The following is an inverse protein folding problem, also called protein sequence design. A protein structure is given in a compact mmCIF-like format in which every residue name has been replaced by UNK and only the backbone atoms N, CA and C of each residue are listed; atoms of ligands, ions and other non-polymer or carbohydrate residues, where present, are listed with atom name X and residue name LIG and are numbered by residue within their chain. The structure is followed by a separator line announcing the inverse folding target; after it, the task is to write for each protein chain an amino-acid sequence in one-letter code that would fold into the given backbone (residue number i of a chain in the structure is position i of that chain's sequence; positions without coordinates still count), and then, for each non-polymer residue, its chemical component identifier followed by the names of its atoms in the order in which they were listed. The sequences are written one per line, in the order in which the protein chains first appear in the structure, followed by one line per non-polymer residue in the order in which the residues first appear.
data_IF_864424808075
#
_entry.id   IF_864424808075
#
_cell.length_a   1.000
_cell.length_b   1.000
_cell.length_c   1.000
_cell.angle_alpha   90.00
_cell.angle_beta   90.00
_cell.angle_gamma   90.00
#
_symmetry.space_group_name_H-M   'P 1'
#
loop_
_entity.id
_entity.type
_entity.pdbx_description
1 polymer ?
2 non-polymer ?
3 non-polymer ?
4 non-polymer ?
5 non-polymer ?
6 non-polymer ?
7 water ?
#
# COMPACT_ATOMS: atom_id res chain seq x y z
N UNK A 1 1.04 16.31 0.53
CA UNK A 1 0.54 14.93 0.88
C UNK A 1 1.47 14.24 1.85
N UNK A 2 1.31 12.92 1.96
CA UNK A 2 2.06 12.09 2.90
C UNK A 2 3.59 12.25 2.71
N UNK A 3 4.07 12.23 1.47
CA UNK A 3 5.50 12.36 1.23
C UNK A 3 6.02 13.72 1.68
N UNK A 4 5.27 14.78 1.41
CA UNK A 4 5.64 16.09 1.92
C UNK A 4 5.66 16.11 3.44
N UNK A 5 4.66 15.47 4.07
CA UNK A 5 4.66 15.43 5.52
C UNK A 5 5.93 14.80 6.12
N UNK A 6 6.44 13.76 5.47
CA UNK A 6 7.68 13.14 5.91
C UNK A 6 8.81 14.20 5.86
N UNK A 7 8.84 14.99 4.78
CA UNK A 7 9.81 16.08 4.68
C UNK A 7 9.61 17.17 5.74
N UNK A 8 8.37 17.54 6.00
CA UNK A 8 8.09 18.54 7.03
C UNK A 8 8.62 18.04 8.40
N UNK A 9 8.27 16.81 8.73
CA UNK A 9 8.67 16.25 10.02
C UNK A 9 10.20 16.09 10.08
N UNK A 10 10.80 15.52 9.05
CA UNK A 10 12.26 15.38 9.04
C UNK A 10 12.99 16.70 9.15
N UNK A 11 12.46 17.74 8.53
CA UNK A 11 13.11 19.04 8.58
C UNK A 11 13.34 19.57 9.99
N UNK A 12 12.41 19.30 10.90
CA UNK A 12 12.58 19.67 12.31
C UNK A 12 12.22 18.47 13.18
N UNK A 13 12.96 17.41 12.97
CA UNK A 13 12.64 16.12 13.58
C UNK A 13 12.60 16.17 15.09
N UNK A 14 13.56 16.82 15.73
CA UNK A 14 13.57 16.83 17.20
C UNK A 14 12.35 17.54 17.77
N UNK A 15 11.92 18.64 17.13
CA UNK A 15 10.77 19.38 17.63
C UNK A 15 9.48 18.63 17.41
N UNK A 16 9.26 18.11 16.21
CA UNK A 16 8.05 17.35 15.96
C UNK A 16 8.01 16.07 16.78
N UNK A 17 9.16 15.40 16.93
CA UNK A 17 9.20 14.13 17.67
C UNK A 17 8.80 14.38 19.12
N UNK A 18 9.39 15.40 19.72
CA UNK A 18 9.06 15.75 21.10
C UNK A 18 7.61 16.19 21.24
N UNK A 19 7.13 17.04 20.34
CA UNK A 19 5.77 17.55 20.46
C UNK A 19 4.73 16.45 20.28
N UNK A 20 4.96 15.54 19.33
CA UNK A 20 3.99 14.48 19.07
C UNK A 20 4.02 13.45 20.19
N UNK A 21 5.22 13.09 20.64
CA UNK A 21 5.33 12.17 21.76
C UNK A 21 4.64 12.72 23.02
N UNK A 22 4.85 13.99 23.34
CA UNK A 22 4.20 14.59 24.50
C UNK A 22 2.67 14.62 24.26
N UNK A 23 2.23 14.88 23.04
CA UNK A 23 0.79 14.84 22.74
C UNK A 23 0.21 13.46 23.03
N UNK A 24 0.98 12.43 22.69
CA UNK A 24 0.61 11.04 22.97
C UNK A 24 0.48 10.77 24.47
N UNK A 25 1.52 11.11 25.22
CA UNK A 25 1.46 10.93 26.67
C UNK A 25 0.36 11.77 27.33
N UNK A 26 0.08 12.95 26.79
CA UNK A 26 -0.97 13.82 27.37
C UNK A 26 -2.35 13.28 27.16
N UNK A 27 -2.59 12.73 25.97
CA UNK A 27 -3.90 12.18 25.66
C UNK A 27 -4.10 10.86 26.40
N UNK A 28 -3.03 10.08 26.49
CA UNK A 28 -3.07 8.73 27.09
C UNK A 28 -2.05 8.65 28.23
N UNK A 29 -2.35 9.33 29.35
CA UNK A 29 -1.35 9.43 30.41
C UNK A 29 -0.85 8.11 31.00
N UNK A 30 -1.70 7.10 31.02
CA UNK A 30 -1.29 5.82 31.59
C UNK A 30 -0.17 5.15 30.78
N UNK A 31 0.04 5.62 29.53
CA UNK A 31 1.12 5.11 28.67
C UNK A 31 2.52 5.53 29.14
N UNK A 32 2.58 6.60 29.94
CA UNK A 32 3.87 7.02 30.53
C UNK A 32 4.50 5.91 31.38
N UNK A 33 3.70 4.96 31.86
CA UNK A 33 4.22 3.86 32.66
C UNK A 33 5.30 3.03 31.95
N UNK A 34 5.27 3.00 30.62
CA UNK A 34 6.27 2.27 29.84
C UNK A 34 7.62 3.00 29.77
N UNK A 35 7.66 4.25 30.21
CA UNK A 35 8.85 5.08 30.14
C UNK A 35 9.16 5.54 31.56
N UNK A 36 9.78 4.66 32.34
CA UNK A 36 9.89 4.86 33.78
C UNK A 36 10.67 6.12 34.20
N UNK A 37 11.65 6.51 33.39
CA UNK A 37 12.47 7.69 33.72
C UNK A 37 11.84 9.04 33.38
N UNK A 38 10.65 9.01 32.77
CA UNK A 38 9.86 10.21 32.43
C UNK A 38 8.70 10.48 33.40
N UNK A 39 8.42 9.52 34.29
CA UNK A 39 7.40 9.68 35.33
C UNK A 39 7.75 10.87 36.22
N UNK A 40 6.76 11.70 36.51
CA UNK A 40 6.93 12.84 37.39
C UNK A 40 7.77 14.00 36.92
N UNK A 41 8.01 14.02 35.62
CA UNK A 41 8.87 15.01 35.05
C UNK A 41 8.06 15.82 34.09
N UNK A 42 8.13 17.13 34.28
CA UNK A 42 7.46 18.08 33.43
C UNK A 42 8.09 18.06 32.05
N UNK A 43 7.39 18.65 31.09
CA UNK A 43 7.89 18.74 29.73
C UNK A 43 9.30 19.37 29.66
N UNK A 44 9.54 20.49 30.35
CA UNK A 44 10.85 21.14 30.27
C UNK A 44 11.96 20.30 30.91
N UNK A 45 11.63 19.63 32.01
CA UNK A 45 12.56 18.69 32.67
C UNK A 45 12.91 17.55 31.71
N UNK A 46 11.90 16.99 31.03
CA UNK A 46 12.14 15.96 30.02
C UNK A 46 13.14 16.42 28.95
N UNK A 47 12.86 17.58 28.37
CA UNK A 47 13.64 18.08 27.24
C UNK A 47 15.10 18.45 27.60
N UNK A 48 15.42 18.42 28.91
CA UNK A 48 16.78 18.62 29.45
C UNK A 48 17.48 17.30 29.83
N UNK A 49 16.79 16.19 29.63
CA UNK A 49 17.32 14.83 29.77
C UNK A 49 17.77 14.32 28.42
N UNK A 50 19.05 13.94 28.34
CA UNK A 50 19.67 13.55 27.08
C UNK A 50 18.88 12.43 26.39
N UNK A 51 18.45 11.43 27.16
CA UNK A 51 17.78 10.29 26.55
C UNK A 51 16.39 10.65 26.03
N UNK A 52 15.74 11.68 26.59
CA UNK A 52 14.40 12.06 26.09
C UNK A 52 14.48 12.58 24.66
N UNK A 53 15.35 13.55 24.42
CA UNK A 53 15.55 14.05 23.08
C UNK A 53 16.09 13.00 22.12
N UNK A 54 17.00 12.18 22.63
CA UNK A 54 17.58 11.05 21.87
C UNK A 54 16.55 9.96 21.56
N UNK A 55 15.85 9.46 22.57
CA UNK A 55 14.81 8.46 22.38
C UNK A 55 13.87 8.92 21.34
N UNK A 56 13.30 10.09 21.56
CA UNK A 56 12.16 10.56 20.76
C UNK A 56 12.57 10.78 19.34
N UNK A 57 13.73 11.41 19.12
CA UNK A 57 14.16 11.64 17.75
C UNK A 57 14.36 10.32 17.02
N UNK A 58 14.99 9.36 17.70
CA UNK A 58 15.27 8.04 17.10
C UNK A 58 13.99 7.25 16.79
N UNK A 59 13.00 7.34 17.67
CA UNK A 59 11.70 6.77 17.41
C UNK A 59 11.10 7.35 16.11
N UNK A 60 11.09 8.66 16.02
CA UNK A 60 10.48 9.30 14.89
C UNK A 60 11.31 9.19 13.62
N UNK A 61 12.61 9.05 13.77
CA UNK A 61 13.44 8.77 12.60
C UNK A 61 13.04 7.43 12.00
N UNK A 62 12.93 6.41 12.84
CA UNK A 62 12.52 5.11 12.36
C UNK A 62 11.08 5.17 11.79
N UNK A 63 10.17 5.86 12.44
CA UNK A 63 8.82 5.98 11.92
C UNK A 63 8.84 6.59 10.51
N UNK A 64 9.65 7.63 10.33
CA UNK A 64 9.76 8.27 9.03
C UNK A 64 10.38 7.37 7.96
N UNK A 65 11.34 6.53 8.34
CA UNK A 65 11.90 5.53 7.42
C UNK A 65 10.83 4.55 6.98
N UNK A 66 10.08 4.02 7.96
CA UNK A 66 8.99 3.06 7.65
C UNK A 66 7.95 3.75 6.75
N UNK A 67 7.61 5.00 7.07
CA UNK A 67 6.67 5.76 6.26
C UNK A 67 7.17 5.96 4.83
N UNK A 68 8.44 6.32 4.70
CA UNK A 68 9.03 6.58 3.38
C UNK A 68 9.14 5.31 2.53
N UNK A 69 9.36 4.16 3.19
CA UNK A 69 9.44 2.88 2.48
C UNK A 69 8.07 2.31 2.11
N UNK A 70 7.00 2.84 2.68
CA UNK A 70 5.65 2.36 2.37
C UNK A 70 5.26 2.72 0.95
N UNK A 71 4.30 1.98 0.40
CA UNK A 71 3.67 2.35 -0.88
C UNK A 71 2.19 2.61 -0.57
N UNK A 72 1.71 3.78 -0.96
CA UNK A 72 0.33 4.20 -0.69
C UNK A 72 -0.06 3.90 0.77
N UNK A 73 0.84 4.26 1.69
CA UNK A 73 0.60 4.09 3.14
C UNK A 73 0.54 2.65 3.64
N UNK A 74 1.00 1.71 2.83
CA UNK A 74 1.09 0.30 3.24
C UNK A 74 2.55 0.03 3.56
N UNK A 75 2.88 -0.21 4.84
CA UNK A 75 4.26 -0.44 5.22
C UNK A 75 4.76 -1.81 4.81
N UNK A 76 6.08 -1.95 4.72
CA UNK A 76 6.72 -3.23 4.51
C UNK A 76 6.52 -4.12 5.74
N UNK A 77 6.21 -5.38 5.47
CA UNK A 77 6.10 -6.38 6.53
C UNK A 77 7.41 -6.49 7.30
N UNK A 78 8.55 -6.35 6.61
CA UNK A 78 9.84 -6.40 7.28
C UNK A 78 10.01 -5.30 8.32
N UNK A 79 9.48 -4.12 8.03
CA UNK A 79 9.52 -3.02 9.00
C UNK A 79 8.61 -3.28 10.20
N UNK A 80 7.40 -3.81 9.96
CA UNK A 80 6.53 -4.21 11.06
C UNK A 80 7.24 -5.25 11.95
N UNK A 81 7.95 -6.19 11.32
CA UNK A 81 8.67 -7.19 12.10
C UNK A 81 9.78 -6.63 12.98
N UNK A 82 10.52 -5.66 12.45
CA UNK A 82 11.53 -4.94 13.23
C UNK A 82 10.88 -4.37 14.49
N UNK A 83 9.74 -3.72 14.33
CA UNK A 83 9.06 -3.09 15.48
C UNK A 83 8.58 -4.12 16.50
N UNK A 84 8.09 -5.26 16.02
CA UNK A 84 7.59 -6.28 16.92
C UNK A 84 8.71 -6.94 17.72
N UNK A 85 9.86 -7.17 17.09
CA UNK A 85 10.92 -7.96 17.74
C UNK A 85 11.98 -7.09 18.43
N UNK A 86 11.75 -5.79 18.52
CA UNK A 86 12.57 -4.93 19.38
C UNK A 86 12.33 -5.27 20.84
N UNK A 87 13.41 -5.49 21.59
CA UNK A 87 13.31 -5.84 23.00
C UNK A 87 12.53 -4.77 23.78
N UNK A 88 12.70 -3.52 23.38
CA UNK A 88 11.97 -2.41 24.04
C UNK A 88 10.45 -2.44 23.82
N UNK A 89 9.99 -3.26 22.86
CA UNK A 89 8.58 -3.38 22.54
C UNK A 89 7.98 -4.69 22.98
N UNK A 90 8.68 -5.43 23.84
CA UNK A 90 8.33 -6.82 24.15
C UNK A 90 6.96 -6.98 24.83
N UNK A 91 6.57 -5.98 25.62
CA UNK A 91 5.34 -6.07 26.42
C UNK A 91 4.16 -5.33 25.77
N UNK A 92 4.38 -4.76 24.60
CA UNK A 92 3.34 -3.96 23.94
C UNK A 92 2.33 -4.78 23.14
N UNK A 93 1.19 -4.17 22.89
CA UNK A 93 0.16 -4.75 22.04
C UNK A 93 -0.15 -3.73 20.96
N UNK A 94 -0.89 -4.15 19.94
CA UNK A 94 -1.17 -3.24 18.82
C UNK A 94 -1.95 -1.99 19.30
N UNK A 95 -2.66 -2.12 20.41
CA UNK A 95 -3.39 -1.01 21.00
C UNK A 95 -2.52 0.16 21.38
N UNK A 96 -1.32 -0.11 21.86
CA UNK A 96 -0.40 0.97 22.20
C UNK A 96 -0.01 1.76 20.95
N UNK A 97 0.15 1.07 19.83
CA UNK A 97 0.46 1.71 18.56
C UNK A 97 -0.74 2.47 18.00
N UNK A 98 -1.93 1.92 18.14
CA UNK A 98 -3.15 2.62 17.73
C UNK A 98 -3.32 3.94 18.47
N UNK A 99 -3.05 3.94 19.78
CA UNK A 99 -3.09 5.16 20.60
C UNK A 99 -2.10 6.21 20.10
N UNK A 100 -0.86 5.80 19.84
CA UNK A 100 0.13 6.73 19.29
C UNK A 100 -0.37 7.38 18.01
N UNK A 101 -0.94 6.59 17.11
CA UNK A 101 -1.39 7.16 15.85
C UNK A 101 -2.66 8.02 16.00
N UNK A 102 -3.53 7.68 16.94
CA UNK A 102 -4.67 8.57 17.23
C UNK A 102 -4.16 9.94 17.69
N UNK A 103 -3.20 9.95 18.60
CA UNK A 103 -2.63 11.19 19.08
C UNK A 103 -1.88 11.96 17.99
N UNK A 104 -1.15 11.26 17.14
CA UNK A 104 -0.39 11.87 16.06
C UNK A 104 -1.33 12.55 15.06
N UNK A 105 -2.41 11.88 14.71
CA UNK A 105 -3.40 12.45 13.79
C UNK A 105 -4.11 13.66 14.43
N UNK A 106 -4.52 13.54 15.70
CA UNK A 106 -5.19 14.64 16.37
C UNK A 106 -4.30 15.87 16.35
N UNK A 107 -3.01 15.65 16.62
CA UNK A 107 -2.01 16.72 16.66
C UNK A 107 -1.84 17.37 15.29
N UNK A 108 -1.75 16.56 14.24
CA UNK A 108 -1.70 17.08 12.89
C UNK A 108 -2.90 17.94 12.55
N UNK A 109 -4.10 17.45 12.87
CA UNK A 109 -5.32 18.21 12.58
C UNK A 109 -5.34 19.54 13.35
N UNK A 110 -4.83 19.55 14.59
CA UNK A 110 -4.81 20.78 15.42
C UNK A 110 -3.70 21.78 15.07
N UNK A 111 -2.71 21.40 14.28
CA UNK A 111 -1.54 22.29 14.04
C UNK A 111 -1.80 23.43 13.02
N UNK A 112 -0.96 24.49 13.06
CA UNK A 112 -0.91 25.48 11.96
C UNK A 112 -0.55 24.84 10.63
N UNK A 113 0.42 23.92 10.67
CA UNK A 113 0.99 23.22 9.51
C UNK A 113 0.03 22.22 8.83
N UNK A 114 0.12 22.14 7.48
CA UNK A 114 -0.92 21.54 6.55
C UNK A 114 -0.84 20.04 6.11
N UNK A 115 -0.97 19.15 7.07
CA UNK A 115 -0.64 17.72 7.01
C UNK A 115 -1.72 16.93 6.32
N UNK A 116 -1.34 15.79 5.73
CA UNK A 116 -2.32 14.87 5.13
C UNK A 116 -2.74 13.90 6.23
N UNK A 117 -3.45 14.41 7.23
CA UNK A 117 -3.65 13.68 8.48
C UNK A 117 -4.36 12.36 8.23
N UNK A 118 -5.28 12.39 7.28
CA UNK A 118 -6.05 11.23 6.83
C UNK A 118 -5.14 10.07 6.41
N UNK A 119 -4.12 10.38 5.63
CA UNK A 119 -3.13 9.39 5.22
C UNK A 119 -2.35 8.85 6.41
N UNK A 120 -2.05 9.67 7.40
CA UNK A 120 -1.39 9.16 8.61
C UNK A 120 -2.27 8.21 9.37
N UNK A 121 -3.58 8.48 9.37
CA UNK A 121 -4.55 7.60 10.03
C UNK A 121 -4.53 6.24 9.31
N UNK A 122 -4.60 6.26 7.98
CA UNK A 122 -4.59 5.02 7.21
C UNK A 122 -3.27 4.27 7.35
N UNK A 123 -2.15 4.99 7.31
CA UNK A 123 -0.84 4.39 7.56
C UNK A 123 -0.83 3.69 8.92
N UNK A 124 -1.33 4.37 9.94
CA UNK A 124 -1.41 3.78 11.27
C UNK A 124 -2.24 2.50 11.30
N UNK A 125 -3.40 2.52 10.64
CA UNK A 125 -4.25 1.32 10.56
C UNK A 125 -3.53 0.18 9.81
N UNK A 126 -2.88 0.50 8.70
CA UNK A 126 -2.14 -0.51 7.96
C UNK A 126 -0.96 -1.04 8.76
N UNK A 127 -0.30 -0.17 9.51
CA UNK A 127 0.81 -0.62 10.36
C UNK A 127 0.34 -1.54 11.47
N UNK A 128 -0.78 -1.21 12.12
CA UNK A 128 -1.35 -2.07 13.15
C UNK A 128 -1.70 -3.45 12.59
N UNK A 129 -2.35 -3.50 11.43
CA UNK A 129 -2.66 -4.79 10.80
C UNK A 129 -1.40 -5.64 10.64
N UNK A 130 -0.34 -4.98 10.18
CA UNK A 130 0.95 -5.64 9.91
C UNK A 130 1.68 -6.07 11.17
N UNK A 131 1.60 -5.26 12.23
CA UNK A 131 2.16 -5.64 13.52
C UNK A 131 1.47 -6.89 14.03
N UNK A 132 0.15 -6.93 13.89
CA UNK A 132 -0.61 -8.10 14.29
C UNK A 132 -0.14 -9.34 13.51
N UNK A 133 0.00 -9.18 12.20
CA UNK A 133 0.42 -10.29 11.33
C UNK A 133 1.83 -10.81 11.66
N UNK A 134 2.71 -9.91 12.11
CA UNK A 134 4.06 -10.25 12.52
C UNK A 134 4.14 -10.77 13.97
N UNK A 135 2.99 -10.92 14.63
CA UNK A 135 2.92 -11.60 15.93
C UNK A 135 2.66 -10.76 17.17
N UNK A 136 2.42 -9.46 17.01
CA UNK A 136 2.08 -8.65 18.17
C UNK A 136 0.63 -8.94 18.57
N UNK A 137 0.42 -9.16 19.86
CA UNK A 137 -0.92 -9.47 20.38
C UNK A 137 -1.79 -8.22 20.42
N UNK B 1 -16.32 0.93 -5.34
CA UNK B 1 -14.84 1.14 -5.26
C UNK B 1 -14.08 -0.03 -5.83
N UNK B 2 -12.77 -0.06 -5.57
CA UNK B 2 -11.87 -1.13 -6.07
C UNK B 2 -12.34 -2.51 -5.61
N UNK B 3 -12.63 -2.64 -4.33
CA UNK B 3 -13.02 -3.93 -3.76
C UNK B 3 -14.29 -4.45 -4.42
N UNK B 4 -15.26 -3.56 -4.60
CA UNK B 4 -16.51 -3.96 -5.24
C UNK B 4 -16.31 -4.27 -6.72
N UNK B 5 -15.44 -3.52 -7.39
CA UNK B 5 -15.14 -3.82 -8.80
C UNK B 5 -14.62 -5.24 -8.99
N UNK B 6 -13.83 -5.73 -8.04
CA UNK B 6 -13.37 -7.11 -8.08
C UNK B 6 -14.58 -8.05 -8.09
N UNK B 7 -15.57 -7.77 -7.23
CA UNK B 7 -16.81 -8.56 -7.23
C UNK B 7 -17.59 -8.41 -8.54
N UNK B 8 -17.64 -7.21 -9.11
CA UNK B 8 -18.33 -6.99 -10.39
C UNK B 8 -17.70 -7.84 -11.49
N UNK B 9 -16.38 -7.80 -11.60
CA UNK B 9 -15.69 -8.57 -12.63
C UNK B 9 -15.90 -10.06 -12.39
N UNK B 10 -15.73 -10.52 -11.15
CA UNK B 10 -15.91 -11.94 -10.81
C UNK B 10 -17.30 -12.45 -11.12
N UNK B 11 -18.28 -11.55 -11.03
CA UNK B 11 -19.68 -11.87 -11.29
C UNK B 11 -20.01 -12.18 -12.74
N UNK B 12 -19.15 -11.73 -13.66
CA UNK B 12 -19.31 -12.01 -15.09
C UNK B 12 -17.92 -12.13 -15.71
N UNK B 13 -17.12 -13.01 -15.14
CA UNK B 13 -15.67 -13.04 -15.37
C UNK B 13 -15.27 -13.30 -16.82
N UNK B 14 -15.83 -14.34 -17.43
CA UNK B 14 -15.35 -14.68 -18.77
C UNK B 14 -15.73 -13.60 -19.77
N UNK B 15 -16.86 -12.93 -19.56
CA UNK B 15 -17.25 -11.83 -20.44
C UNK B 15 -16.31 -10.64 -20.24
N UNK B 16 -16.11 -10.19 -19.01
CA UNK B 16 -15.21 -9.08 -18.74
C UNK B 16 -13.78 -9.41 -19.17
N UNK B 17 -13.29 -10.62 -18.86
CA UNK B 17 -11.93 -11.00 -19.21
C UNK B 17 -11.69 -10.94 -20.71
N UNK B 18 -12.62 -11.47 -21.48
CA UNK B 18 -12.46 -11.42 -22.93
C UNK B 18 -12.56 -10.01 -23.43
N UNK B 19 -13.54 -9.25 -22.94
CA UNK B 19 -13.71 -7.89 -23.39
C UNK B 19 -12.48 -7.02 -23.09
N UNK B 20 -11.93 -7.15 -21.88
CA UNK B 20 -10.78 -6.34 -21.50
C UNK B 20 -9.55 -6.79 -22.25
N UNK B 21 -9.34 -8.09 -22.37
CA UNK B 21 -8.17 -8.61 -23.08
C UNK B 21 -8.23 -8.23 -24.55
N UNK B 22 -9.43 -8.29 -25.15
CA UNK B 22 -9.62 -7.80 -26.53
C UNK B 22 -9.31 -6.30 -26.66
N UNK B 23 -9.72 -5.52 -25.67
CA UNK B 23 -9.41 -4.09 -25.68
C UNK B 23 -7.89 -3.86 -25.66
N UNK B 24 -7.19 -4.66 -24.88
CA UNK B 24 -5.73 -4.64 -24.83
C UNK B 24 -5.10 -4.98 -26.18
N UNK B 25 -5.51 -6.10 -26.78
CA UNK B 25 -4.92 -6.52 -28.04
C UNK B 25 -5.29 -5.57 -29.18
N UNK B 26 -6.48 -4.99 -29.15
CA UNK B 26 -6.82 -4.03 -30.20
C UNK B 26 -6.10 -2.69 -30.03
N UNK B 27 -5.87 -2.27 -28.80
CA UNK B 27 -5.11 -1.05 -28.58
C UNK B 27 -3.63 -1.23 -28.94
N UNK B 28 -3.10 -2.42 -28.64
CA UNK B 28 -1.68 -2.74 -28.85
C UNK B 28 -1.53 -4.05 -29.63
N UNK B 29 -1.81 -4.02 -30.95
CA UNK B 29 -1.85 -5.27 -31.73
C UNK B 29 -0.54 -6.04 -31.78
N UNK B 30 0.57 -5.34 -31.57
CA UNK B 30 1.88 -5.99 -31.48
C UNK B 30 2.03 -6.93 -30.28
N UNK B 31 1.20 -6.76 -29.24
CA UNK B 31 1.28 -7.60 -28.06
C UNK B 31 0.88 -9.05 -28.35
N UNK B 32 0.23 -9.26 -29.49
CA UNK B 32 -0.16 -10.60 -29.92
C UNK B 32 1.03 -11.52 -30.17
N UNK B 33 2.17 -10.93 -30.52
CA UNK B 33 3.40 -11.71 -30.71
C UNK B 33 3.64 -12.74 -29.66
N UNK B 34 3.35 -12.35 -28.42
CA UNK B 34 3.66 -13.16 -27.26
C UNK B 34 2.75 -14.40 -27.18
N UNK B 35 1.68 -14.41 -27.96
CA UNK B 35 0.69 -15.47 -27.93
C UNK B 35 0.75 -16.27 -29.22
N UNK B 36 0.11 -17.42 -29.21
CA UNK B 36 0.08 -18.33 -30.36
C UNK B 36 -1.27 -18.21 -31.05
N UNK B 37 -1.24 -17.99 -32.35
CA UNK B 37 -2.43 -18.06 -33.20
C UNK B 37 -3.47 -16.97 -32.97
N UNK B 38 -3.06 -15.81 -32.46
CA UNK B 38 -4.02 -14.73 -32.25
C UNK B 38 -4.06 -13.76 -33.42
N UNK B 39 -2.92 -13.59 -34.10
CA UNK B 39 -2.85 -12.71 -35.26
C UNK B 39 -3.81 -13.15 -36.37
N UNK B 40 -4.30 -12.19 -37.14
CA UNK B 40 -5.13 -12.50 -38.31
C UNK B 40 -6.57 -12.84 -38.03
N UNK B 41 -7.04 -12.48 -36.85
CA UNK B 41 -8.37 -12.86 -36.41
C UNK B 41 -9.12 -11.69 -35.81
N UNK B 42 -10.40 -11.62 -36.15
CA UNK B 42 -11.29 -10.63 -35.56
C UNK B 42 -11.65 -11.04 -34.13
N UNK B 43 -12.26 -10.13 -33.39
CA UNK B 43 -12.73 -10.40 -32.03
C UNK B 43 -13.60 -11.68 -31.96
N UNK B 44 -14.57 -11.81 -32.86
CA UNK B 44 -15.46 -12.98 -32.81
C UNK B 44 -14.69 -14.26 -33.10
N UNK B 45 -13.76 -14.20 -34.05
CA UNK B 45 -12.90 -15.35 -34.33
C UNK B 45 -12.14 -15.76 -33.07
N UNK B 46 -11.47 -14.82 -32.42
CA UNK B 46 -10.73 -15.11 -31.21
C UNK B 46 -11.64 -15.76 -30.15
N UNK B 47 -12.81 -15.19 -29.94
CA UNK B 47 -13.72 -15.71 -28.94
C UNK B 47 -14.12 -17.17 -29.19
N UNK B 48 -14.15 -17.58 -30.45
CA UNK B 48 -14.55 -18.95 -30.77
C UNK B 48 -13.38 -19.92 -30.82
N UNK B 49 -12.17 -19.44 -30.56
CA UNK B 49 -11.01 -20.34 -30.50
C UNK B 49 -11.17 -21.28 -29.32
N UNK B 50 -10.53 -22.44 -29.39
CA UNK B 50 -10.61 -23.41 -28.29
C UNK B 50 -10.14 -22.87 -26.94
N UNK B 51 -9.02 -22.13 -26.91
CA UNK B 51 -8.40 -21.76 -25.64
C UNK B 51 -8.20 -20.25 -25.43
N UNK B 52 -8.83 -19.41 -26.26
CA UNK B 52 -8.79 -17.96 -26.00
C UNK B 52 -9.58 -17.59 -24.74
N UNK B 53 -10.84 -17.99 -24.66
CA UNK B 53 -11.66 -17.69 -23.48
C UNK B 53 -11.07 -18.34 -22.24
N UNK B 54 -10.62 -19.59 -22.37
CA UNK B 54 -10.11 -20.31 -21.19
C UNK B 54 -8.86 -19.66 -20.65
N UNK B 55 -7.88 -19.38 -21.52
CA UNK B 55 -6.62 -18.72 -21.11
C UNK B 55 -6.90 -17.43 -20.41
N UNK B 56 -7.74 -16.64 -21.06
CA UNK B 56 -8.01 -15.27 -20.64
C UNK B 56 -8.80 -15.22 -19.33
N UNK B 57 -9.72 -16.18 -19.13
CA UNK B 57 -10.32 -16.39 -17.84
C UNK B 57 -9.28 -16.72 -16.77
N UNK B 58 -8.31 -17.56 -17.08
CA UNK B 58 -7.30 -17.90 -16.07
C UNK B 58 -6.44 -16.69 -15.72
N UNK B 59 -6.12 -15.84 -16.69
CA UNK B 59 -5.43 -14.59 -16.43
C UNK B 59 -6.22 -13.69 -15.47
N UNK B 60 -7.49 -13.49 -15.77
CA UNK B 60 -8.29 -12.61 -14.93
C UNK B 60 -8.69 -13.22 -13.59
N UNK B 61 -8.85 -14.54 -13.53
CA UNK B 61 -9.02 -15.22 -12.24
C UNK B 61 -7.88 -14.83 -11.30
N UNK B 62 -6.65 -14.92 -11.81
CA UNK B 62 -5.48 -14.61 -10.99
C UNK B 62 -5.36 -13.12 -10.76
N UNK B 63 -5.64 -12.30 -11.78
CA UNK B 63 -5.58 -10.86 -11.60
C UNK B 63 -6.50 -10.44 -10.47
N UNK B 64 -7.68 -11.03 -10.42
CA UNK B 64 -8.64 -10.63 -9.39
C UNK B 64 -8.18 -11.09 -8.00
N UNK B 65 -7.53 -12.26 -7.90
CA UNK B 65 -6.95 -12.67 -6.60
C UNK B 65 -5.84 -11.72 -6.16
N UNK B 66 -5.00 -11.30 -7.10
CA UNK B 66 -3.92 -10.36 -6.79
C UNK B 66 -4.53 -9.05 -6.29
N UNK B 67 -5.53 -8.56 -7.00
CA UNK B 67 -6.24 -7.35 -6.58
C UNK B 67 -6.90 -7.53 -5.20
N UNK B 68 -7.47 -8.71 -4.94
CA UNK B 68 -8.22 -8.95 -3.70
C UNK B 68 -7.26 -9.04 -2.50
N UNK B 69 -6.05 -9.56 -2.74
CA UNK B 69 -5.04 -9.71 -1.69
C UNK B 69 -4.29 -8.41 -1.45
N UNK B 70 -4.50 -7.42 -2.30
CA UNK B 70 -3.88 -6.10 -2.13
C UNK B 70 -4.47 -5.35 -0.93
N UNK B 71 -3.68 -4.41 -0.40
CA UNK B 71 -4.17 -3.41 0.56
C UNK B 71 -3.99 -2.05 -0.10
N UNK B 72 -5.05 -1.24 -0.12
CA UNK B 72 -4.99 0.08 -0.74
C UNK B 72 -4.39 0.04 -2.14
N UNK B 73 -4.74 -0.98 -2.92
CA UNK B 73 -4.28 -1.12 -4.30
C UNK B 73 -2.79 -1.43 -4.42
N UNK B 74 -2.16 -1.88 -3.32
CA UNK B 74 -0.78 -2.31 -3.32
C UNK B 74 -0.74 -3.84 -3.30
N UNK B 75 -0.27 -4.47 -4.39
CA UNK B 75 -0.25 -5.93 -4.39
C UNK B 75 0.81 -6.50 -3.45
N UNK B 76 0.62 -7.74 -3.03
CA UNK B 76 1.61 -8.48 -2.30
C UNK B 76 2.86 -8.74 -3.14
N UNK B 77 4.02 -8.63 -2.50
CA UNK B 77 5.29 -8.95 -3.15
C UNK B 77 5.32 -10.40 -3.61
N UNK B 78 4.71 -11.31 -2.84
CA UNK B 78 4.72 -12.71 -3.25
C UNK B 78 3.91 -12.92 -4.53
N UNK B 79 2.84 -12.13 -4.72
CA UNK B 79 2.08 -12.22 -5.97
C UNK B 79 2.91 -11.69 -7.14
N UNK B 80 3.61 -10.58 -6.93
CA UNK B 80 4.52 -10.07 -7.96
C UNK B 80 5.59 -11.12 -8.34
N UNK B 81 6.19 -11.74 -7.33
CA UNK B 81 7.21 -12.76 -7.57
C UNK B 81 6.67 -13.92 -8.42
N UNK B 82 5.47 -14.40 -8.12
CA UNK B 82 4.83 -15.44 -8.93
C UNK B 82 4.71 -15.03 -10.38
N UNK B 83 4.24 -13.81 -10.62
CA UNK B 83 4.04 -13.33 -11.97
C UNK B 83 5.37 -13.18 -12.74
N UNK B 84 6.42 -12.77 -12.05
CA UNK B 84 7.76 -12.68 -12.66
C UNK B 84 8.36 -14.07 -12.99
N UNK B 85 8.19 -15.03 -12.08
CA UNK B 85 8.85 -16.33 -12.22
C UNK B 85 8.03 -17.41 -12.95
N UNK B 86 6.82 -17.07 -13.41
CA UNK B 86 6.07 -17.94 -14.31
C UNK B 86 6.81 -18.13 -15.63
N UNK B 87 7.03 -19.38 -16.03
CA UNK B 87 7.69 -19.66 -17.31
C UNK B 87 6.99 -18.95 -18.48
N UNK B 88 5.67 -18.89 -18.43
CA UNK B 88 4.89 -18.25 -19.48
C UNK B 88 5.16 -16.74 -19.60
N UNK B 89 5.80 -16.14 -18.59
CA UNK B 89 6.11 -14.71 -18.59
C UNK B 89 7.59 -14.42 -18.77
N UNK B 90 8.37 -15.41 -19.23
CA UNK B 90 9.82 -15.23 -19.34
C UNK B 90 10.24 -14.18 -20.39
N UNK B 91 9.44 -13.98 -21.43
CA UNK B 91 9.73 -12.99 -22.49
C UNK B 91 9.30 -11.55 -22.15
N UNK B 92 8.67 -11.35 -20.99
CA UNK B 92 7.99 -10.09 -20.68
C UNK B 92 8.85 -9.08 -19.93
N UNK B 93 8.53 -7.80 -20.12
CA UNK B 93 9.06 -6.73 -19.29
C UNK B 93 7.87 -6.00 -18.68
N UNK B 94 8.14 -5.09 -17.75
CA UNK B 94 7.05 -4.43 -17.06
C UNK B 94 6.19 -3.61 -18.03
N UNK B 95 6.75 -3.20 -19.17
CA UNK B 95 6.00 -2.44 -20.16
C UNK B 95 4.80 -3.18 -20.70
N UNK B 96 4.89 -4.49 -20.80
CA UNK B 96 3.77 -5.29 -21.27
C UNK B 96 2.57 -5.19 -20.30
N UNK B 97 2.87 -5.18 -19.01
CA UNK B 97 1.86 -5.02 -17.98
C UNK B 97 1.30 -3.61 -17.94
N UNK B 98 2.18 -2.62 -18.10
CA UNK B 98 1.73 -1.23 -18.16
C UNK B 98 0.69 -1.05 -19.26
N UNK B 99 0.95 -1.61 -20.44
CA UNK B 99 0.02 -1.51 -21.56
C UNK B 99 -1.31 -2.19 -21.27
N UNK B 100 -1.26 -3.38 -20.67
CA UNK B 100 -2.49 -4.06 -20.28
C UNK B 100 -3.35 -3.18 -19.35
N UNK B 101 -2.72 -2.54 -18.37
CA UNK B 101 -3.49 -1.70 -17.44
C UNK B 101 -3.99 -0.39 -18.04
N UNK B 102 -3.25 0.16 -18.99
CA UNK B 102 -3.73 1.33 -19.70
C UNK B 102 -5.01 0.97 -20.44
N UNK B 103 -5.01 -0.15 -21.15
CA UNK B 103 -6.20 -0.59 -21.89
C UNK B 103 -7.36 -0.92 -20.95
N UNK B 104 -7.06 -1.57 -19.83
CA UNK B 104 -8.06 -1.94 -18.84
C UNK B 104 -8.75 -0.70 -18.25
N UNK B 105 -7.97 0.30 -17.89
CA UNK B 105 -8.51 1.56 -17.37
C UNK B 105 -9.36 2.29 -18.42
N UNK B 106 -8.93 2.22 -19.69
CA UNK B 106 -9.73 2.78 -20.79
C UNK B 106 -11.04 2.01 -20.98
N UNK B 107 -11.00 0.68 -20.93
CA UNK B 107 -12.25 -0.07 -21.00
C UNK B 107 -13.21 0.38 -19.90
N UNK B 108 -12.70 0.57 -18.69
CA UNK B 108 -13.56 0.87 -17.55
C UNK B 108 -14.19 2.25 -17.68
N UNK B 109 -13.40 3.23 -18.09
CA UNK B 109 -13.90 4.59 -18.29
C UNK B 109 -15.03 4.62 -19.33
N UNK B 110 -14.85 3.87 -20.41
CA UNK B 110 -15.83 3.84 -21.51
C UNK B 110 -17.09 3.01 -21.23
N UNK B 111 -17.03 2.14 -20.23
CA UNK B 111 -18.12 1.20 -19.97
C UNK B 111 -19.31 1.89 -19.34
N UNK B 112 -20.49 1.27 -19.49
CA UNK B 112 -21.70 1.71 -18.80
C UNK B 112 -21.76 1.38 -17.31
N UNK B 113 -20.84 0.54 -16.81
CA UNK B 113 -20.75 0.25 -15.35
C UNK B 113 -20.00 1.36 -14.54
N UNK B 114 -20.11 1.35 -13.21
CA UNK B 114 -19.50 2.39 -12.37
C UNK B 114 -18.15 1.98 -11.75
N UNK B 115 -17.13 1.79 -12.57
CA UNK B 115 -15.88 1.28 -12.05
C UNK B 115 -15.06 2.38 -11.40
N UNK B 116 -14.22 2.03 -10.43
CA UNK B 116 -13.30 2.99 -9.83
C UNK B 116 -12.02 2.96 -10.68
N UNK B 117 -12.09 3.54 -11.88
CA UNK B 117 -11.05 3.36 -12.90
C UNK B 117 -9.70 3.87 -12.41
N UNK B 118 -9.72 4.94 -11.62
CA UNK B 118 -8.51 5.52 -11.06
C UNK B 118 -7.78 4.59 -10.07
N UNK B 119 -8.53 3.86 -9.26
CA UNK B 119 -7.92 2.82 -8.42
C UNK B 119 -7.27 1.70 -9.26
N UNK B 120 -7.89 1.32 -10.37
CA UNK B 120 -7.26 0.34 -11.28
C UNK B 120 -5.98 0.87 -11.88
N UNK B 121 -5.96 2.16 -12.18
CA UNK B 121 -4.76 2.78 -12.69
C UNK B 121 -3.66 2.73 -11.62
N UNK B 122 -4.00 3.10 -10.39
CA UNK B 122 -3.03 3.03 -9.28
C UNK B 122 -2.55 1.59 -9.06
N UNK B 123 -3.48 0.64 -9.09
CA UNK B 123 -3.13 -0.77 -8.93
C UNK B 123 -2.14 -1.22 -10.01
N UNK B 124 -2.42 -0.85 -11.25
CA UNK B 124 -1.50 -1.20 -12.34
C UNK B 124 -0.12 -0.60 -12.15
N UNK B 125 -0.06 0.66 -11.75
CA UNK B 125 1.21 1.32 -11.49
C UNK B 125 1.94 0.65 -10.32
N UNK B 126 1.20 0.31 -9.27
CA UNK B 126 1.80 -0.38 -8.13
C UNK B 126 2.25 -1.79 -8.47
N UNK B 127 1.51 -2.45 -9.35
CA UNK B 127 1.93 -3.79 -9.79
C UNK B 127 3.20 -3.71 -10.63
N UNK B 128 3.28 -2.76 -11.55
CA UNK B 128 4.51 -2.56 -12.32
C UNK B 128 5.69 -2.30 -11.38
N UNK B 129 5.50 -1.45 -10.37
CA UNK B 129 6.56 -1.16 -9.39
C UNK B 129 6.96 -2.46 -8.67
N UNK B 130 5.98 -3.28 -8.33
CA UNK B 130 6.27 -4.53 -7.61
C UNK B 130 6.94 -5.58 -8.49
N UNK B 131 6.58 -5.61 -9.75
CA UNK B 131 7.24 -6.49 -10.71
C UNK B 131 8.70 -6.07 -10.86
N UNK B 132 8.94 -4.76 -10.92
CA UNK B 132 10.30 -4.26 -10.96
C UNK B 132 11.07 -4.66 -9.70
N UNK B 133 10.46 -4.48 -8.54
CA UNK B 133 11.13 -4.84 -7.28
C UNK B 133 11.33 -6.35 -7.17
N UNK B 134 10.51 -7.14 -7.86
CA UNK B 134 10.69 -8.60 -7.95
C UNK B 134 11.68 -9.02 -9.04
N UNK B 135 12.20 -8.07 -9.80
CA UNK B 135 13.29 -8.32 -10.75
C UNK B 135 12.93 -8.43 -12.21
N UNK B 136 11.70 -8.08 -12.59
CA UNK B 136 11.35 -8.05 -14.00
C UNK B 136 12.00 -6.83 -14.61
N UNK B 137 12.54 -6.99 -15.81
CA UNK B 137 13.17 -5.87 -16.52
C UNK B 137 12.13 -4.99 -17.19
X LIG C 1 12.28 2.50 22.26
X LIG C 1 10.66 3.14 17.56
X LIG C 1 6.04 2.88 19.08
X LIG C 1 7.66 2.19 23.77
X LIG C 1 12.22 2.71 20.82
X LIG C 1 13.43 2.87 20.00
X LIG C 1 12.97 3.06 18.63
X LIG C 1 11.49 3.00 18.71
X LIG C 1 13.83 3.26 17.41
X LIG C 1 14.85 2.83 20.46
X LIG C 1 15.34 4.26 20.70
X LIG C 1 16.71 4.24 21.35
X LIG C 1 17.30 5.34 21.45
X LIG C 1 17.21 3.18 21.78
X LIG C 1 9.22 3.12 17.57
X LIG C 1 8.46 3.40 16.36
X LIG C 1 7.10 3.36 16.83
X LIG C 1 7.22 3.00 18.24
X LIG C 1 8.98 3.73 15.01
X LIG C 1 5.85 3.47 16.06
X LIG C 1 5.80 3.29 14.76
X LIG C 1 6.07 2.68 20.50
X LIG C 1 4.83 2.66 21.29
X LIG C 1 5.31 2.45 22.66
X LIG C 1 6.79 2.38 22.62
X LIG C 1 3.43 2.78 20.76
X LIG C 1 4.54 2.38 23.93
X LIG C 1 3.30 2.77 24.04
X LIG C 1 9.11 2.21 23.72
X LIG C 1 9.85 2.16 24.98
X LIG C 1 11.23 2.26 24.54
X LIG C 1 11.10 2.34 23.08
X LIG C 1 9.33 2.05 26.38
X LIG C 1 12.45 2.26 25.42
X LIG C 1 12.82 3.70 25.77
X LIG C 1 14.14 4.04 25.13
X LIG C 1 14.18 4.65 24.03
X LIG C 1 15.19 3.70 25.73
X LIG C 1 10.99 2.90 20.07
X LIG C 1 8.50 2.93 18.69
X LIG C 1 7.29 2.62 21.29
X LIG C 1 9.86 2.35 22.58
X LIG C 1 9.14 2.42 20.61
X LIG D 1 1.42 11.20 -1.22
X LIG D 1 0.25 11.57 -0.38
X LIG D 1 2.29 12.36 -1.34
X LIG D 1 2.16 10.11 -0.57
X LIG D 1 0.97 10.81 -2.56
X LIG E 1 7.47 5.49 19.50
X LIG E 1 6.52 6.44 19.37
X LIG E 1 5.70 6.72 20.45
X LIG E 1 4.72 7.69 20.35
X LIG E 1 4.59 8.40 19.18
X LIG E 1 5.41 8.14 18.10
X LIG E 1 6.39 7.15 18.19
X LIG E 1 5.93 5.71 22.03
X LIG E 1 3.28 9.74 19.02
X LIG E 1 7.52 6.81 16.71
X LIG F 1 8.91 4.78 21.29
X LIG F 1 8.24 5.52 21.73
X LIG G 1 -0.25 -17.16 -19.34
X LIG G 1 -1.73 -14.41 -15.44
X LIG G 1 -0.21 -10.38 -17.68
X LIG G 1 1.42 -13.14 -21.50
X LIG G 1 -0.81 -16.73 -18.08
X LIG G 1 -1.46 -17.70 -17.16
X LIG G 1 -1.90 -16.89 -16.03
X LIG G 1 -1.47 -15.50 -16.35
X LIG G 1 -2.59 -17.35 -14.80
X LIG G 1 -1.67 -19.18 -17.35
X LIG G 1 -2.84 -19.27 -18.34
X LIG G 1 -3.10 -20.67 -18.86
X LIG G 1 -2.14 -21.46 -19.02
X LIG G 1 -4.27 -21.01 -19.12
X LIG G 1 -1.41 -13.04 -15.74
X LIG G 1 -1.86 -11.97 -14.84
X LIG G 1 -1.41 -10.79 -15.52
X LIG G 1 -0.77 -11.30 -16.73
X LIG G 1 -2.57 -12.13 -13.54
X LIG G 1 -1.50 -9.39 -15.08
X LIG G 1 -1.74 -9.04 -13.82
X LIG G 1 0.37 -10.76 -18.94
X LIG G 1 0.87 -9.78 -19.93
X LIG G 1 1.37 -10.63 -21.03
X LIG G 1 1.07 -12.02 -20.67
X LIG G 1 0.93 -8.30 -19.76
X LIG G 1 1.92 -10.22 -22.34
X LIG G 1 1.74 -9.01 -22.85
X LIG G 1 1.09 -14.52 -21.20
X LIG G 1 1.35 -15.53 -22.21
X LIG G 1 0.84 -16.74 -21.59
X LIG G 1 0.37 -16.27 -20.29
X LIG G 1 1.98 -15.33 -23.56
X LIG G 1 0.86 -18.14 -22.14
X LIG G 1 0.26 -18.23 -23.53
X LIG G 1 -1.23 -18.15 -23.46
X LIG G 1 -1.87 -17.96 -24.53
X LIG G 1 -1.76 -18.27 -22.34
X LIG G 1 -0.90 -15.35 -17.67
X LIG G 1 -0.82 -12.65 -16.87
X LIG G 1 0.38 -12.11 -19.41
X LIG G 1 0.49 -14.95 -20.07
X LIG G 1 0.06 -13.77 -18.40
X LIG H 1 -12.27 0.72 -2.15
X LIG H 1 -11.89 1.52 -3.31
X LIG H 1 -11.73 -0.64 -2.32
X LIG H 1 -11.71 1.37 -0.93
X LIG H 1 -13.73 0.67 -2.07
X LIG I 1 -2.99 -11.08 -19.04
X LIG I 1 -2.56 -9.85 -19.39
X LIG I 1 -2.61 -8.80 -18.49
X LIG I 1 -2.16 -7.55 -18.84
X LIG I 1 -1.69 -7.33 -20.12
X LIG I 1 -1.65 -8.38 -21.03
X LIG I 1 -2.09 -9.64 -20.66
X LIG I 1 -3.26 -9.14 -16.77
X LIG I 1 -1.10 -5.59 -20.58
X LIG I 1 -2.06 -11.11 -21.84
X LIG J 1 1.36 -16.80 -34.28
X LIG J 1 1.75 -16.18 -33.00
X LIG J 1 1.15 -18.48 -34.08
X LIG J 1 -0.18 -16.22 -34.74
X LIG K 1 -1.79 -13.41 -19.91
X LIG K 1 -2.29 -12.93 -20.76
X LIG L 1 6.56 -4.31 -25.87
X LIG L 1 6.86 -3.60 -27.13
X LIG L 1 6.11 -5.69 -26.20
X LIG L 1 7.78 -4.38 -25.04
X LIG L 1 5.51 -3.61 -25.10
#
# INVERSE_FOLDING_TARGET
GFKQDIATIRGDLRTYAQDIFLAFLNKYPDERRYFKNYVGKSDQELKSMAKFGDHTEKVFNLMMEVADRATDCVPLASDANTLVQMKQHSSLTTGNFEKLFVALVEYMRASGQSFDSQSWDRFGKNLVSALSSAGMK
GFKQDIATIRGDLRTYAQDIFLAFLNKYPDERRYFKNYVGKSDQELKSMAKFGDHTEKVFNLMMEVADRATDCVPLASDANTLVQMKQHSSLTTGNFEKLFVALVEYMRASGQSFDSQSWDRFGKNLVSALSSAGMK
HEM CHA CHB CHC CHD C1A C2A C3A C4A CMA CAA CBA CGA O1A O2A C1B C2B C3B C4B CMB CAB CBB C1C C2C C3C C4C CMC CAC CBC C1D C2D C3D C4D CMD CAD CBD CGD O1D O2D NA NB NC ND FE
SO4 S O1 O2 O3 O4
TBP O1 C1 C2 C3 C4 C5 C6 BR2 BR4 BR6
OXY O1 O2
HEM CHA CHB CHC CHD C1A C2A C3A C4A CMA CAA CBA CGA O1A O2A C1B C2B C3B C4B CMB CAB CBB C1C C2C C3C C4C CMC CAC CBC C1D C2D C3D C4D CMD CAD CBD CGD O1D O2D NA NB NC ND FE
SO4 S O1 O2 O3 O4
TBP O1 C1 C2 C3 C4 C5 C6 BR2 BR4 BR6
DMS S O C1 C2
OXY O1 O2
SO4 S O1 O2 O3 O4
#
